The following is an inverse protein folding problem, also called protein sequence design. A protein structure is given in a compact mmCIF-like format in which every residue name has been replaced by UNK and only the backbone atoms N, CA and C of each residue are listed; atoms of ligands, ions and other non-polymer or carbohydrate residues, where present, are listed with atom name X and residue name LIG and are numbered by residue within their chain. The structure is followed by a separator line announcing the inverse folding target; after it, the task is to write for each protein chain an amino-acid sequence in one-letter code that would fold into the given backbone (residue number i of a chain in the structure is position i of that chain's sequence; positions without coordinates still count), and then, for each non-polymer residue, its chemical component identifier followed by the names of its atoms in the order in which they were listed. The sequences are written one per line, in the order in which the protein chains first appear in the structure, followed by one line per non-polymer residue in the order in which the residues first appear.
data_IF_152705341917
#
_entry.id   IF_152705341917
#
_cell.length_a   1.000
_cell.length_b   1.000
_cell.length_c   1.000
_cell.angle_alpha   90.00
_cell.angle_beta   90.00
_cell.angle_gamma   90.00
#
_symmetry.space_group_name_H-M   'P 1'
#
loop_
_entity.id
_entity.type
_entity.pdbx_description
1 polymer ?
#
# COMPACT_ATOMS: atom_id res chain seq x y z
N UNK A 1 4.78 2.80 -38.19
CA UNK A 1 4.10 1.56 -37.03
C UNK A 1 2.31 1.94 -37.12
N UNK A 2 1.56 1.21 -37.41
CA UNK A 2 0.05 1.16 -37.52
C UNK A 2 -0.61 1.75 -36.66
N UNK A 3 -1.20 2.74 -36.82
CA UNK A 3 -1.61 3.94 -35.93
C UNK A 3 -2.94 3.73 -35.40
N UNK A 4 -4.03 1.98 -35.94
CA UNK A 4 -4.55 1.08 -35.11
C UNK A 4 -4.11 0.05 -34.12
N UNK A 5 -2.91 0.14 -34.25
CA UNK A 5 -2.11 -1.09 -33.16
C UNK A 5 -1.85 0.31 -31.94
N UNK A 6 -1.31 1.59 -32.17
CA UNK A 6 -0.90 2.61 -31.24
C UNK A 6 -2.13 3.01 -30.41
N UNK A 7 -3.42 3.09 -31.34
CA UNK A 7 -4.59 3.34 -30.81
C UNK A 7 -4.89 2.51 -29.67
N UNK A 8 -5.06 0.93 -29.53
CA UNK A 8 -5.61 -0.37 -29.11
C UNK A 8 -4.56 -0.26 -27.64
N UNK A 9 -3.13 -0.12 -28.23
CA UNK A 9 -2.52 -0.07 -26.75
C UNK A 9 -2.26 1.03 -25.81
N UNK A 10 -2.75 2.46 -26.21
CA UNK A 10 -2.97 3.32 -25.57
C UNK A 10 -4.28 3.11 -24.33
N UNK A 11 -5.25 2.87 -25.53
CA UNK A 11 -6.43 1.73 -24.27
C UNK A 11 -6.20 0.73 -23.08
N UNK A 12 -5.22 -0.12 -22.99
CA UNK A 12 -4.71 -0.63 -22.36
C UNK A 12 -4.07 0.08 -21.66
N UNK A 13 -3.71 1.15 -21.56
CA UNK A 13 -2.34 1.60 -20.68
C UNK A 13 -2.99 1.47 -19.34
N UNK A 14 -4.31 2.38 -18.62
CA UNK A 14 -4.83 1.95 -17.45
C UNK A 14 -5.08 0.77 -16.89
N UNK A 15 -5.62 -0.22 -17.60
CA UNK A 15 -5.70 -1.61 -17.39
C UNK A 15 -3.84 -2.12 -16.91
N UNK A 16 -2.93 -2.20 -17.74
CA UNK A 16 -1.50 -1.99 -17.04
C UNK A 16 -1.11 -1.47 -15.66
N UNK A 17 -1.39 0.17 -15.41
CA UNK A 17 -1.70 0.45 -14.64
C UNK A 17 -2.40 -0.03 -13.42
N UNK A 18 -3.43 -0.53 -13.50
CA UNK A 18 -4.32 -1.21 -12.40
C UNK A 18 -3.49 -2.42 -12.35
N UNK A 19 -3.29 -3.12 -13.30
CA UNK A 19 -2.40 -4.50 -12.62
C UNK A 19 -1.19 -3.90 -11.71
N UNK A 20 -0.41 -3.11 -11.91
CA UNK A 20 1.11 -2.78 -11.67
C UNK A 20 0.41 -2.33 -10.15
N UNK A 21 -0.52 -1.32 -9.86
CA UNK A 21 -1.10 -1.11 -8.37
C UNK A 21 -1.34 -2.30 -7.57
N UNK A 22 -2.60 -3.60 -8.13
CA UNK A 22 -2.81 -4.54 -7.71
C UNK A 22 -1.77 -5.44 -6.90
N UNK A 23 -0.71 -5.66 -7.70
CA UNK A 23 0.36 -6.66 -7.67
C UNK A 23 1.12 -6.12 -6.68
N UNK A 24 1.19 -4.77 -6.62
CA UNK A 24 1.99 -3.61 -5.70
C UNK A 24 1.57 -3.90 -4.32
N UNK A 25 0.11 -4.02 -4.20
CA UNK A 25 -0.75 -3.55 -2.47
C UNK A 25 -1.31 -5.20 -2.17
N UNK A 26 -1.59 -6.14 -3.68
CA UNK A 26 -2.38 -7.18 -2.88
C UNK A 26 -1.69 -8.36 -3.27
N UNK A 27 -0.34 -8.32 -3.60
CA UNK A 27 1.04 -9.27 -3.82
C UNK A 27 1.12 -10.19 -3.02
N UNK A 28 1.01 -10.28 -1.56
CA UNK A 28 0.76 -10.87 -0.63
C UNK A 28 -0.74 -11.86 -0.82
N UNK A 29 -1.68 -11.70 -1.15
CA UNK A 29 -3.08 -12.53 -1.76
C UNK A 29 -2.72 -13.07 -2.68
N UNK A 30 -1.90 -12.64 -3.72
CA UNK A 30 -1.73 -13.47 -4.96
C UNK A 30 -0.54 -14.59 -4.63
N UNK A 31 0.24 -14.07 -4.28
CA UNK A 31 1.21 -15.01 -3.11
C UNK A 31 0.82 -16.00 -2.65
N UNK A 32 -0.59 -15.81 -1.42
CA UNK A 32 -1.05 -16.96 -0.72
C UNK A 32 -1.77 -18.07 -1.38
N UNK A 33 -2.47 -17.74 -2.58
CA UNK A 33 -2.75 -18.80 -3.57
C UNK A 33 -1.68 -19.14 -4.32
N UNK A 34 -0.89 -18.70 -4.88
CA UNK A 34 0.21 -19.14 -5.96
C UNK A 34 1.63 -19.68 -5.60
N UNK A 35 1.56 -19.35 -4.11
CA UNK A 35 3.28 -19.29 -3.40
C UNK A 35 4.31 -18.55 -4.27
N UNK A 36 5.19 -18.60 -3.51
CA UNK A 36 6.74 -17.27 -3.74
C UNK A 36 6.69 -17.69 -5.73
N UNK A 37 6.90 -18.62 -5.86
CA UNK A 37 7.82 -18.90 -7.13
C UNK A 37 6.46 -18.33 -8.19
N UNK A 38 5.03 -18.96 -7.85
CA UNK A 38 3.92 -18.63 -8.66
C UNK A 38 3.79 -16.78 -8.34
N UNK A 39 3.74 -16.01 -7.55
CA UNK A 39 3.98 -14.97 -7.42
C UNK A 39 4.81 -14.05 -8.03
N UNK A 40 6.33 -14.86 -8.51
CA UNK A 40 7.43 -14.19 -8.83
C UNK A 40 7.48 -14.30 -10.25
N UNK A 41 6.73 -15.45 -10.93
CA UNK A 41 6.27 -15.30 -12.49
C UNK A 41 5.27 -14.45 -12.90
N UNK A 42 3.94 -14.67 -11.66
CA UNK A 42 3.05 -13.67 -12.40
C UNK A 42 3.39 -12.62 -12.25
N UNK A 43 4.17 -11.68 -11.45
CA UNK A 43 4.87 -10.64 -11.05
C UNK A 43 5.63 -9.93 -12.94
N UNK A 44 6.44 -10.69 -12.65
CA UNK A 44 7.18 -11.11 -14.18
C UNK A 44 6.89 -10.49 -15.14
N UNK A 45 6.02 -11.80 -15.69
CA UNK A 45 4.93 -11.47 -16.76
C UNK A 45 4.31 -10.52 -16.89
N UNK A 46 3.50 -9.78 -15.82
CA UNK A 46 2.57 -8.81 -15.96
C UNK A 46 3.16 -7.74 -15.99
N UNK A 47 4.72 -7.40 -15.26
CA UNK A 47 5.25 -6.02 -15.51
C UNK A 47 5.77 -6.13 -17.25
N UNK A 48 6.26 -7.27 -17.47
CA UNK A 48 6.98 -7.79 -19.00
C UNK A 48 5.74 -7.21 -20.01
N UNK A 49 4.36 -7.73 -19.73
CA UNK A 49 3.48 -7.14 -20.84
C UNK A 49 3.18 -5.74 -20.24
N UNK A 50 3.16 -5.04 -19.70
CA UNK A 50 2.92 -3.56 -19.23
C UNK A 50 3.84 -2.94 -19.75
N UNK A 51 5.39 -2.87 -19.92
CA UNK A 51 6.06 -2.43 -20.98
C UNK A 51 6.09 -2.74 -22.37
N UNK A 52 5.87 -4.05 -22.63
CA UNK A 52 5.03 -4.24 -23.92
C UNK A 52 4.10 -3.18 -24.29
N UNK A 53 2.89 -3.39 -23.40
CA UNK A 53 2.12 -2.29 -24.03
C UNK A 53 2.55 0.17 -23.53
N UNK A 54 3.56 -0.62 -23.00
CA UNK A 54 3.94 0.86 -23.04
C UNK A 54 4.75 1.58 -24.39
N UNK A 55 5.61 0.24 -24.82
CA UNK A 55 6.01 0.50 -25.84
C UNK A 55 5.49 0.41 -27.00
N UNK A 56 4.65 -0.27 -27.34
CA UNK A 56 3.35 -0.56 -28.42
C UNK A 56 2.33 0.79 -28.71
N UNK A 57 2.07 1.46 -27.23
CA UNK A 57 1.48 2.66 -27.42
C UNK A 57 2.42 4.14 -27.86
N UNK A 58 3.29 3.57 -28.18
CA UNK A 58 4.11 4.68 -28.20
C UNK A 58 5.48 5.24 -27.60
N UNK A 59 5.09 4.81 -26.64
CA UNK A 59 5.56 6.19 -25.09
C UNK A 59 7.20 5.66 -25.29
N UNK A 60 8.39 6.83 -24.90
CA UNK A 60 9.69 6.90 -24.34
C UNK A 60 9.97 6.76 -23.21
N UNK A 61 11.09 5.99 -23.04
CA UNK A 61 11.63 6.57 -21.53
C UNK A 61 12.68 7.40 -21.68
N UNK A 62 12.38 8.81 -20.86
CA UNK A 62 13.50 9.69 -20.99
C UNK A 62 14.14 9.54 -19.35
N UNK A 63 15.24 9.52 -19.62
CA UNK A 63 16.27 8.89 -18.42
C UNK A 63 16.22 10.32 -17.52
N UNK A 64 15.91 11.49 -18.60
CA UNK A 64 16.18 13.15 -17.70
C UNK A 64 15.10 13.50 -16.65
N UNK A 65 13.94 12.36 -17.24
CA UNK A 65 12.70 12.56 -15.87
C UNK A 65 13.04 11.51 -14.85
N UNK A 66 14.08 10.45 -15.20
CA UNK A 66 14.54 9.79 -13.42
C UNK A 66 15.07 10.57 -12.44
N UNK A 67 14.38 10.51 -11.44
CA UNK A 67 14.95 11.44 -10.22
C UNK A 67 16.28 10.70 -9.76
N UNK A 68 17.59 11.52 -9.45
CA UNK A 68 18.77 10.93 -9.61
C UNK A 68 19.09 10.33 -8.37
N UNK A 69 17.93 10.72 -7.25
CA UNK A 69 18.08 10.03 -6.00
C UNK A 69 17.98 8.55 -6.36
N UNK A 70 16.73 8.09 -6.77
CA UNK A 70 16.20 6.96 -7.19
C UNK A 70 17.53 5.91 -7.87
N UNK A 71 17.85 6.63 -9.39
CA UNK A 71 18.96 6.09 -9.99
C UNK A 71 20.18 5.73 -9.33
N UNK A 72 20.68 6.56 -8.26
CA UNK A 72 21.60 6.24 -7.03
C UNK A 72 20.90 5.41 -6.31
N UNK A 73 19.80 5.13 -5.80
CA UNK A 73 19.74 4.28 -4.69
C UNK A 73 19.83 2.75 -5.60
N UNK A 74 18.95 2.69 -6.98
CA UNK A 74 18.68 1.32 -7.38
C UNK A 74 20.40 0.89 -7.94
N UNK A 75 21.21 1.78 -8.31
CA UNK A 75 22.90 1.56 -8.20
C UNK A 75 23.58 0.84 -7.43
N UNK A 76 23.28 1.87 -6.16
CA UNK A 76 23.88 1.19 -4.90
C UNK A 76 23.52 -0.54 -4.35
N UNK A 77 21.89 -0.76 -4.64
CA UNK A 77 21.48 -1.74 -4.59
C UNK A 77 22.40 -2.66 -5.40
N UNK A 78 22.15 -2.55 -6.49
CA UNK A 78 23.05 -3.30 -7.71
C UNK A 78 24.27 -3.30 -7.26
N UNK A 79 25.37 -2.62 -6.99
CA UNK A 79 26.64 -2.80 -6.74
C UNK A 79 26.89 -3.25 -5.21
N UNK A 80 25.81 -3.38 -4.57
CA UNK A 80 26.06 -4.16 -2.79
C UNK A 80 26.11 -5.25 -3.40
N UNK A 81 25.65 -6.24 -4.57
CA UNK A 81 26.16 -7.87 -4.61
C UNK A 81 27.42 -7.87 -4.69
N UNK A 82 28.82 -7.11 -5.04
CA UNK A 82 29.59 -7.24 -4.84
C UNK A 82 30.57 -7.65 -3.80
N UNK A 83 30.09 -6.54 -2.76
CA UNK A 83 30.89 -6.50 -1.27
C UNK A 83 29.60 -7.22 -0.36
N UNK A 84 28.82 -7.64 -0.88
CA UNK A 84 28.19 -8.81 0.13
C UNK A 84 28.49 -10.06 0.51
N UNK A 85 28.22 -10.09 1.97
CA UNK A 85 28.66 -11.73 2.39
C UNK A 85 27.68 -12.55 1.79
N UNK A 86 26.78 -12.54 1.52
CA UNK A 86 24.93 -13.31 0.89
C UNK A 86 25.16 -13.01 -0.60
N UNK A 87 26.11 -12.90 -1.38
CA UNK A 87 25.77 -12.58 -2.42
C UNK A 87 24.64 -12.79 -3.46
N UNK A 88 24.11 -13.89 -3.01
CA UNK A 88 23.02 -14.83 -3.89
C UNK A 88 21.97 -14.17 -3.57
N UNK A 89 21.70 -14.07 -2.13
CA UNK A 89 20.44 -13.68 -1.40
C UNK A 89 20.35 -11.85 -1.82
N UNK A 90 21.58 -11.00 -1.99
CA UNK A 90 21.53 -9.99 -2.17
C UNK A 90 21.40 -9.57 -3.85
N UNK A 91 21.66 -10.19 -4.72
CA UNK A 91 21.23 -10.21 -5.93
C UNK A 91 20.00 -10.90 -6.55
N UNK A 92 19.73 -11.59 -5.55
CA UNK A 92 17.70 -11.83 -5.76
C UNK A 92 17.08 -10.53 -5.18
N UNK A 93 17.39 -9.84 -4.37
CA UNK A 93 17.14 -8.41 -3.59
C UNK A 93 17.21 -7.20 -4.55
N UNK A 94 18.63 -7.38 -5.12
CA UNK A 94 18.45 -6.50 -6.33
C UNK A 94 17.57 -6.43 -7.48
N UNK A 95 17.15 -7.30 -7.77
CA UNK A 95 16.27 -7.96 -8.78
C UNK A 95 14.83 -7.93 -8.77
N UNK A 96 14.37 -7.91 -7.50
CA UNK A 96 13.42 -7.40 -7.12
C UNK A 96 13.43 -6.01 -7.05
N UNK A 97 14.17 -4.93 -6.51
CA UNK A 97 14.39 -3.70 -6.40
C UNK A 97 14.24 -3.21 -8.27
N UNK A 98 14.91 -3.47 -8.64
CA UNK A 98 15.29 -3.58 -10.44
C UNK A 98 13.62 -3.43 -10.79
N UNK A 99 12.89 -4.52 -10.68
CA UNK A 99 11.58 -5.00 -10.58
C UNK A 99 10.67 -3.90 -10.63
N UNK A 100 10.70 -3.74 -9.03
CA UNK A 100 9.58 -2.99 -8.71
C UNK A 100 10.08 -1.39 -8.84
N UNK A 101 11.57 -0.90 -8.62
CA UNK A 101 11.62 -0.02 -9.65
C UNK A 101 10.70 0.90 -11.03
N UNK A 102 10.95 -0.03 -11.63
CA UNK A 102 10.33 -0.60 -13.13
C UNK A 102 9.47 0.16 -13.13
N UNK A 103 8.68 -0.71 -12.41
CA UNK A 103 6.94 -0.38 -12.44
C UNK A 103 6.70 0.75 -11.79
N UNK A 104 7.06 1.04 -10.43
CA UNK A 104 7.47 2.92 -10.51
C UNK A 104 7.27 3.67 -11.66
N UNK A 105 8.29 3.75 -11.96
CA UNK A 105 9.05 4.42 -13.28
C UNK A 105 7.90 4.42 -14.65
N UNK A 106 7.73 2.93 -14.97
CA UNK A 106 6.74 3.01 -15.70
C UNK A 106 5.20 3.36 -15.53
N UNK A 107 4.89 3.64 -14.19
CA UNK A 107 4.00 4.55 -14.03
C UNK A 107 4.26 6.13 -14.42
N UNK A 108 4.88 6.47 -13.36
CA UNK A 108 5.31 7.37 -13.20
C UNK A 108 5.24 8.66 -14.70
N UNK A 109 5.85 7.69 -15.85
CA UNK A 109 5.80 8.17 -17.13
C UNK A 109 4.66 8.29 -17.57
N UNK A 110 3.83 6.78 -17.83
CA UNK A 110 2.71 6.33 -18.86
C UNK A 110 1.30 7.49 -18.43
N UNK A 111 1.37 8.04 -16.69
CA UNK A 111 0.09 8.89 -16.44
C UNK A 111 0.33 9.93 -15.97
N UNK A 112 -0.46 11.20 -16.39
CA UNK A 112 -0.21 12.44 -15.30
C UNK A 112 -0.75 12.25 -13.86
N UNK A 113 -0.71 12.41 -12.98
CA UNK A 113 -1.06 12.84 -11.64
C UNK A 113 -2.64 12.56 -11.80
N UNK A 114 -3.36 13.02 -12.20
CA UNK A 114 -4.83 12.87 -11.91
C UNK A 114 -5.25 11.42 -12.37
N UNK A 115 -4.80 11.07 -13.82
CA UNK A 115 -5.18 9.84 -14.38
C UNK A 115 -4.31 8.43 -13.52
N UNK A 116 -3.28 8.77 -13.34
CA UNK A 116 -2.49 7.76 -12.38
C UNK A 116 -3.35 7.59 -11.06
N UNK A 117 -4.08 8.58 -10.21
CA UNK A 117 -4.82 8.37 -8.89
C UNK A 117 -6.02 7.68 -9.05
N UNK A 118 -6.89 7.68 -10.60
CA UNK A 118 -7.89 7.00 -11.17
C UNK A 118 -7.50 5.44 -10.95
N UNK A 119 -6.61 5.09 -11.79
CA UNK A 119 -5.96 4.03 -11.68
C UNK A 119 -5.52 3.50 -10.70
N UNK A 120 -5.62 4.27 -9.80
CA UNK A 120 -4.78 3.73 -8.23
C UNK A 120 -5.96 3.46 -7.86
N UNK A 121 -7.23 3.84 -7.77
CA UNK A 121 -8.33 3.90 -6.87
C UNK A 121 -9.13 2.37 -7.57
N UNK A 122 -9.06 2.32 -8.64
CA UNK A 122 -9.99 0.92 -9.19
C UNK A 122 -8.64 -0.28 -9.29
N UNK A 123 -7.66 0.12 -8.97
CA UNK A 123 -6.80 -0.91 -7.80
C UNK A 123 -7.28 -1.54 -6.94
N UNK A 124 -7.52 -0.21 -5.54
CA UNK A 124 -7.67 -0.42 -4.18
C UNK A 124 -9.06 -1.16 -4.44
N UNK A 125 -9.80 -0.47 -5.36
CA UNK A 125 -11.42 -1.22 -5.33
C UNK A 125 -11.29 -2.61 -5.50
N UNK A 126 -10.62 -2.96 -6.69
CA UNK A 126 -10.89 -4.75 -6.60
C UNK A 126 -10.09 -4.94 -5.35
N UNK A 127 -9.20 -4.60 -4.63
CA UNK A 127 -8.43 -5.18 -3.25
C UNK A 127 -9.77 -4.89 -2.38
N UNK A 128 -10.18 -4.04 -1.86
CA UNK A 128 -11.52 -3.98 -1.41
C UNK A 128 -12.63 -5.07 -1.55
N UNK A 129 -12.89 -4.68 -2.57
CA UNK A 129 -13.85 -6.00 -3.47
C UNK A 129 -13.78 -7.10 -2.95
N UNK A 130 -12.70 -7.27 -3.15
CA UNK A 130 -12.02 -9.00 -3.25
C UNK A 130 -11.86 -9.60 -1.86
N UNK A 131 -11.52 -8.46 -1.12
CA UNK A 131 -11.34 -8.71 0.88
C UNK A 131 -12.59 -8.92 1.11
N UNK A 132 -13.79 -8.04 0.96
CA UNK A 132 -15.18 -8.10 1.30
C UNK A 132 -15.99 -9.87 1.12
N UNK A 133 -15.51 -10.25 -0.32
CA UNK A 133 -15.95 -11.58 -0.99
C UNK A 133 -15.11 -12.39 -0.32
N UNK A 134 -14.05 -12.43 -0.01
CA UNK A 134 -13.35 -13.58 0.36
C UNK A 134 -13.51 -13.35 2.32
N UNK A 135 -13.54 -12.54 2.91
CA UNK A 135 -14.41 -12.67 4.45
C UNK A 135 -15.47 -13.26 4.46
N UNK A 136 -17.01 -12.76 3.51
CA UNK A 136 -17.95 -12.89 3.54
C UNK A 136 -17.62 -14.57 3.11
N UNK A 137 -17.24 -14.86 1.92
CA UNK A 137 -16.98 -16.60 1.47
C UNK A 137 -16.56 -17.13 2.73
N UNK A 138 -15.60 -17.17 3.41
CA UNK A 138 -14.90 -17.62 4.44
C UNK A 138 -15.85 -17.99 5.77
N UNK A 139 -16.59 -16.73 6.11
CA UNK A 139 -17.46 -16.89 7.54
C UNK A 139 -18.82 -17.82 7.42
N UNK A 140 -19.00 -17.44 5.53
CA UNK A 140 -20.55 -18.27 5.60
C UNK A 140 -20.90 -20.00 5.01
N UNK A 141 -19.20 -20.00 4.41
CA UNK A 141 -19.12 -21.34 3.71
C UNK A 141 -18.27 -22.40 4.11
N UNK A 142 -16.97 -21.77 5.10
CA UNK A 142 -15.99 -22.60 5.45
C UNK A 142 -16.36 -22.71 6.77
N UNK A 143 -16.43 -21.55 7.47
CA UNK A 143 -16.21 -21.34 9.25
C UNK A 143 -15.05 -22.05 9.92
N UNK A 144 -14.10 -21.84 9.53
CA UNK A 144 -12.71 -22.23 9.81
C UNK A 144 -11.45 -20.89 9.56
N UNK A 145 -10.55 -20.80 9.90
CA UNK A 145 -9.19 -20.43 9.33
C UNK A 145 -8.76 -20.93 8.59
N UNK A 146 -8.14 -20.21 7.33
CA UNK A 146 -7.35 -20.40 6.54
C UNK A 146 -6.35 -20.43 6.21
N UNK A 147 -5.20 -21.16 5.78
CA UNK A 147 -3.63 -20.99 5.76
C UNK A 147 -3.69 -20.43 4.18
N UNK A 148 -2.35 -20.16 4.09
CA UNK A 148 -2.03 -19.69 2.98
C UNK A 148 -2.42 -20.98 2.11
N UNK A 149 -2.34 -21.21 0.49
CA UNK A 149 -2.92 -22.91 -0.55
C UNK A 149 -1.23 -23.19 -0.12
N UNK A 150 -0.02 -22.56 -0.30
CA UNK A 150 1.59 -23.29 -0.35
C UNK A 150 1.28 -24.12 1.64
N UNK A 151 0.69 -23.60 1.93
CA UNK A 151 1.47 -24.37 3.33
C UNK A 151 0.33 -25.54 3.85
N UNK A 152 -0.83 -25.95 2.71
CA UNK A 152 -1.70 -26.53 2.89
C UNK A 152 -1.29 -28.14 3.30
N UNK A 153 0.36 -28.52 3.50
CA UNK A 153 0.52 -29.54 3.59
C UNK A 153 1.43 -29.46 5.14
N UNK A 154 1.33 -28.15 5.96
CA UNK A 154 2.27 -28.61 7.11
C UNK A 154 0.99 -28.87 8.12
N UNK A 155 1.49 -30.01 9.13
CA UNK A 155 0.94 -30.73 10.25
C UNK A 155 0.61 -29.56 11.02
N UNK A 156 1.61 -28.58 11.23
CA UNK A 156 1.26 -27.28 11.95
C UNK A 156 0.98 -26.22 11.19
N UNK A 157 0.31 -25.09 11.37
CA UNK A 157 0.72 -23.87 10.77
C UNK A 157 0.43 -23.32 12.17
N UNK A 158 1.90 -22.49 12.33
CA UNK A 158 1.69 -21.48 13.65
C UNK A 158 0.42 -19.42 13.01
N UNK A 159 -0.30 -19.40 14.33
CA UNK A 159 -1.17 -18.79 14.45
C UNK A 159 -1.31 -17.17 13.42
N UNK A 160 0.28 -17.10 13.74
CA UNK A 160 0.72 -15.57 12.75
C UNK A 160 0.11 -16.38 11.31
N UNK A 161 0.75 -17.11 10.71
CA UNK A 161 0.20 -17.50 9.07
C UNK A 161 -0.68 -18.00 8.90
N UNK A 162 -1.81 -17.69 9.24
CA UNK A 162 -3.30 -17.81 8.43
C UNK A 162 -3.57 -16.83 7.60
N UNK A 163 -4.36 -17.11 6.68
CA UNK A 163 -4.33 -15.90 5.64
C UNK A 163 -5.83 -15.36 6.00
N UNK A 164 -6.81 -16.32 6.40
CA UNK A 164 -7.99 -15.77 6.94
C UNK A 164 -7.93 -15.74 8.31
N UNK A 165 -9.01 -15.53 9.24
CA UNK A 165 -9.37 -15.77 10.80
C UNK A 165 -10.94 -16.41 10.94
N UNK A 166 -11.84 -16.07 10.26
CA UNK A 166 -13.45 -16.52 9.94
C UNK A 166 -13.47 -15.27 11.17
N UNK A 167 -13.20 -14.30 11.10
CA UNK A 167 -13.42 -12.96 12.15
C UNK A 167 -14.60 -12.10 11.87
N UNK A 168 -15.31 -12.30 10.73
CA UNK A 168 -16.56 -11.81 10.20
C UNK A 168 -17.42 -11.26 11.22
N UNK A 169 -17.86 -12.29 11.34
CA UNK A 169 -18.91 -12.33 12.50
C UNK A 169 -18.98 -12.98 13.88
N UNK A 170 -17.70 -13.62 14.27
CA UNK A 170 -17.39 -13.97 15.51
C UNK A 170 -16.03 -12.85 16.66
N UNK A 171 -16.13 -11.68 15.85
CA UNK A 171 -15.64 -10.68 16.15
C UNK A 171 -13.90 -10.63 16.53
N UNK A 172 -13.24 -9.79 15.92
CA UNK A 172 -11.80 -9.95 15.84
C UNK A 172 -11.52 -9.31 14.59
N UNK A 173 -10.15 -9.01 13.90
CA UNK A 173 -9.46 -8.08 12.82
C UNK A 173 -10.01 -8.78 11.33
N UNK A 174 -10.47 -8.69 10.71
CA UNK A 174 -10.42 -9.22 9.27
C UNK A 174 -9.04 -8.83 8.84
N UNK A 175 -8.77 -9.77 7.89
CA UNK A 175 -7.17 -9.76 7.23
C UNK A 175 -7.46 -9.67 5.97
N UNK A 176 -8.78 -9.82 5.27
CA UNK A 176 -9.17 -9.51 3.93
C UNK A 176 -7.97 -10.56 2.80
N UNK A 177 -8.18 -9.98 1.21
CA UNK A 177 -7.59 -10.61 0.37
C UNK A 177 -5.86 -10.51 0.76
N UNK A 178 -5.35 -9.50 0.97
CA UNK A 178 -4.08 -8.88 1.33
C UNK A 178 -3.44 -10.23 2.68
N UNK A 179 -4.28 -11.13 3.63
CA UNK A 179 -3.87 -11.52 4.63
C UNK A 179 -3.30 -11.04 5.68
N UNK A 180 -3.32 -9.59 5.96
CA UNK A 180 -3.04 -8.62 7.27
C UNK A 180 -3.74 -7.43 7.10
N UNK A 181 -4.02 -7.37 8.35
CA UNK A 181 -4.88 -6.35 9.02
C UNK A 181 -4.51 -4.79 8.67
N UNK A 182 -3.47 -4.58 8.90
CA UNK A 182 -2.77 -3.51 9.00
C UNK A 182 -2.18 -3.07 7.34
N UNK A 183 -1.73 -3.72 6.64
CA UNK A 183 -2.11 -3.60 4.53
C UNK A 183 -3.38 -2.97 4.73
N UNK A 184 -4.20 -3.76 4.83
CA UNK A 184 -5.69 -3.66 4.57
C UNK A 184 -6.38 -2.36 4.96
N UNK A 185 -6.27 -2.14 6.25
CA UNK A 185 -6.67 -0.99 6.75
C UNK A 185 -5.91 0.30 5.78
N UNK A 186 -4.94 0.72 5.52
CA UNK A 186 -4.10 1.09 5.00
C UNK A 186 -4.67 1.71 3.78
N UNK A 187 -4.54 0.26 2.90
CA UNK A 187 -5.51 0.37 1.75
C UNK A 187 -6.68 0.70 1.29
N UNK A 188 -7.47 0.48 2.38
CA UNK A 188 -9.05 1.65 2.50
C UNK A 188 -8.81 2.99 2.71
N UNK A 189 -7.68 3.21 3.85
CA UNK A 189 -7.62 4.89 3.87
C UNK A 189 -7.38 5.34 2.62
N UNK A 190 -6.23 4.87 2.10
CA UNK A 190 -5.76 5.49 0.88
C UNK A 190 -6.85 5.44 -0.49
N UNK A 191 -7.43 4.57 -0.25
CA UNK A 191 -8.87 4.83 -1.36
C UNK A 191 -9.64 5.62 -0.65
N UNK A 192 -9.97 5.94 0.60
CA UNK A 192 -11.01 7.05 1.17
C UNK A 192 -10.31 8.01 1.07
N UNK A 193 -9.37 8.37 1.01
CA UNK A 193 -8.80 9.81 0.61
C UNK A 193 -8.99 9.80 -0.51
N UNK A 194 -8.68 9.34 -1.65
CA UNK A 194 -8.84 9.46 -3.13
C UNK A 194 -9.70 9.35 -3.67
N UNK A 195 -10.78 8.98 -2.99
CA UNK A 195 -12.65 8.97 -2.97
C UNK A 195 -13.08 10.33 -2.56
N UNK A 196 -12.76 10.86 -1.31
CA UNK A 196 -13.35 12.16 -0.86
C UNK A 196 -12.39 13.03 -1.91
N UNK A 197 -10.93 13.17 -2.47
CA UNK A 197 -10.87 14.28 -2.87
C UNK A 197 -11.25 14.44 -4.46
N UNK A 198 -11.82 13.34 -5.34
CA UNK A 198 -12.37 13.14 -6.22
C UNK A 198 -13.69 13.94 -6.12
N UNK A 199 -14.54 13.10 -5.49
CA UNK A 199 -16.18 13.93 -4.87
C UNK A 199 -16.00 15.50 -4.28
N UNK A 200 -15.10 16.02 -3.83
CA UNK A 200 -15.13 17.28 -3.66
C UNK A 200 -14.80 18.06 -4.88
N UNK A 201 -13.93 17.24 -5.62
CA UNK A 201 -14.05 17.92 -7.61
C UNK A 201 -15.25 17.62 -8.23
N UNK A 202 -15.86 16.77 -7.80
CA UNK A 202 -17.06 15.96 -8.69
C UNK A 202 -17.88 15.74 -8.04
N UNK A 203 -18.91 16.45 -7.98
CA UNK A 203 -20.01 16.05 -6.91
C UNK A 203 -21.19 15.31 -8.03
N UNK A 204 -21.09 14.93 -9.43
CA UNK A 204 -21.76 13.91 -9.63
C UNK A 204 -22.60 12.46 -9.47
N UNK A 205 -21.48 12.08 -8.79
CA UNK A 205 -21.68 10.80 -8.34
C UNK A 205 -21.98 10.15 -6.90
N UNK A 206 -22.60 11.05 -6.19
CA UNK A 206 -22.85 11.26 -5.17
C UNK A 206 -23.02 9.46 -4.29
N UNK A 207 -24.04 9.37 -4.42
CA UNK A 207 -24.30 7.75 -4.03
C UNK A 207 -23.27 6.88 -4.49
N UNK A 208 -22.74 6.61 -5.58
CA UNK A 208 -21.51 5.32 -5.68
C UNK A 208 -20.24 6.36 -4.78
N UNK A 209 -19.81 7.07 -4.96
CA UNK A 209 -19.00 7.64 -3.93
C UNK A 209 -19.39 7.46 -2.04
N UNK A 210 -20.18 7.54 -1.93
CA UNK A 210 -20.71 7.18 -0.58
C UNK A 210 -20.93 5.94 -0.40
N UNK A 211 -21.14 4.70 -1.14
CA UNK A 211 -20.89 3.56 -0.92
C UNK A 211 -19.33 3.33 -1.01
N UNK A 212 -18.27 3.45 -1.93
CA UNK A 212 -16.90 3.62 -1.81
C UNK A 212 -16.47 4.21 -0.10
N UNK A 213 -16.96 5.28 0.05
CA UNK A 213 -16.39 5.67 1.85
C UNK A 213 -17.38 4.62 2.64
N UNK A 214 -18.80 4.37 2.82
CA UNK A 214 -18.65 3.76 3.62
C UNK A 214 -18.18 2.34 3.67
N UNK A 215 -18.10 1.33 2.48
CA UNK A 215 -16.66 0.31 2.05
C UNK A 215 -15.54 0.54 2.89
N UNK A 216 -14.79 1.85 2.56
CA UNK A 216 -13.31 1.99 3.42
C UNK A 216 -13.94 1.55 4.62
N UNK A 217 -14.51 2.41 5.13
CA UNK A 217 -14.80 3.29 6.64
C UNK A 217 -15.41 1.65 7.08
N UNK A 218 -15.84 1.07 6.80
CA UNK A 218 -16.31 -0.73 7.52
C UNK A 218 -15.21 -1.45 7.62
N UNK A 219 -14.19 -1.56 6.05
CA UNK A 219 -12.97 -2.18 6.57
C UNK A 219 -12.15 -1.63 7.83
N UNK A 220 -11.90 -0.22 7.85
CA UNK A 220 -10.67 0.07 9.01
C UNK A 220 -11.72 -0.01 10.10
N UNK A 221 -12.71 -0.12 10.71
CA UNK A 221 -13.84 -0.51 11.80
C UNK A 221 -13.15 -1.85 11.78
N UNK A 222 -13.38 -2.91 10.27
CA UNK A 222 -13.34 -4.47 11.08
C UNK A 222 -12.12 -5.07 11.29
N UNK A 223 -11.06 -4.29 10.99
CA UNK A 223 -9.42 -4.42 10.71
C UNK A 223 -8.92 -3.95 11.87
N UNK A 224 -9.75 -2.95 12.99
CA UNK A 224 -9.17 -2.43 14.48
C UNK A 224 -7.39 -2.23 14.18
N UNK A 225 -7.06 -1.39 13.08
CA UNK A 225 -5.77 -0.88 12.96
C UNK A 225 -5.54 0.07 13.94
N UNK A 226 -4.99 -0.06 14.89
CA UNK A 226 -5.06 1.94 15.66
C UNK A 226 -3.75 2.37 14.98
N UNK A 227 -2.82 1.79 14.30
CA UNK A 227 -1.78 2.61 13.52
C UNK A 227 -2.43 3.67 12.37
N UNK A 228 -3.33 3.18 11.35
CA UNK A 228 -4.33 3.25 10.37
C UNK A 228 -5.15 4.34 11.16
N UNK A 229 -5.66 3.84 12.20
CA UNK A 229 -6.51 4.94 12.97
C UNK A 229 -6.31 6.36 13.23
N UNK A 230 -4.97 6.09 13.42
CA UNK A 230 -3.96 7.17 13.93
C UNK A 230 -4.29 8.55 12.67
N UNK A 231 -3.25 7.45 11.50
CA UNK A 231 -2.65 8.16 10.72
C UNK A 231 -4.10 8.38 10.14
N UNK A 232 -5.50 7.94 9.63
CA UNK A 232 -6.52 8.54 9.37
C UNK A 232 -6.89 9.64 9.79
N UNK A 233 -7.04 9.61 11.24
CA UNK A 233 -7.14 11.11 12.22
C UNK A 233 -5.99 12.42 11.40
N UNK A 234 -5.40 12.32 11.05
CA UNK A 234 -3.88 12.91 10.82
C UNK A 234 -4.18 13.21 9.24
N UNK A 235 -4.54 12.62 8.48
CA UNK A 235 -4.81 12.70 7.01
C UNK A 235 -6.17 13.51 6.79
N UNK A 236 -6.96 13.12 7.43
CA UNK A 236 -8.77 14.15 7.43
C UNK A 236 -8.06 14.88 8.00
N UNK A 237 -7.67 15.48 9.12
CA UNK A 237 -7.18 16.81 9.66
C UNK A 237 -6.77 17.54 9.15
N UNK A 238 -5.42 17.02 8.03
CA UNK A 238 -4.37 17.99 7.25
C UNK A 238 -5.67 18.06 5.85
N UNK A 239 -6.23 17.47 5.36
CA UNK A 239 -7.53 17.71 4.59
C UNK A 239 -8.45 18.98 4.76
N UNK A 240 -8.59 18.79 5.99
CA UNK A 240 -9.68 19.78 6.39
C UNK A 240 -9.31 21.42 6.58
N UNK A 241 -7.58 21.19 7.08
CA UNK A 241 -7.18 22.06 7.05
C UNK A 241 -6.92 22.92 6.21
N UNK A 242 -6.46 21.98 4.69
CA UNK A 242 -6.20 22.40 3.44
C UNK A 242 -7.41 22.82 2.99
N UNK A 243 -8.07 22.61 2.78
CA UNK A 243 -9.62 22.37 2.64
C UNK A 243 -10.13 24.28 3.20
N UNK A 244 -9.57 24.34 4.51
CA UNK A 244 -9.86 25.97 5.15
C UNK A 244 -8.74 26.76 4.18
N UNK A 245 -7.73 26.37 4.37
CA UNK A 245 -6.83 27.35 4.20
C UNK A 245 -6.42 28.21 2.42
N UNK A 246 -7.32 27.27 2.16
CA UNK A 246 -7.25 27.11 0.55
C UNK A 246 -7.87 29.04 -0.02
N UNK A 247 -9.09 29.32 1.16
CA UNK A 247 -9.97 30.18 1.09
C UNK A 247 -9.40 31.76 2.21
N UNK A 248 -8.13 31.51 2.06
CA UNK A 248 -7.61 32.71 3.45
C UNK A 248 -6.52 33.14 2.11
N UNK A 249 -6.23 34.64 2.55
CA UNK A 249 -5.31 35.28 1.91
C UNK A 249 -3.83 34.81 2.42
N UNK A 250 -3.19 35.55 1.42
CA UNK A 250 -1.55 35.00 1.63
C UNK A 250 -0.71 35.17 2.98
N UNK A 251 -1.29 36.18 3.74
CA UNK A 251 -0.71 36.36 4.70
C UNK A 251 -1.49 35.45 6.14
N UNK A 252 -2.19 35.19 6.07
CA UNK A 252 -3.67 34.35 6.83
C UNK A 252 -2.76 33.39 6.93
N UNK A 253 -2.74 32.46 5.46
CA UNK A 253 -2.25 31.27 4.78
C UNK A 253 -0.55 31.14 5.24
N UNK A 254 -0.20 31.92 5.48
CA UNK A 254 1.22 31.94 6.07
C UNK A 254 0.98 31.94 7.84
N UNK A 255 0.74 32.30 8.49
CA UNK A 255 0.32 32.48 9.56
C UNK A 255 -0.49 31.14 9.98
N UNK A 256 -1.21 30.54 9.59
CA UNK A 256 -2.12 29.51 9.68
C UNK A 256 -1.45 28.20 9.89
N UNK A 257 -0.33 28.30 8.25
CA UNK A 257 0.41 26.94 8.30
C UNK A 257 1.37 26.68 9.70
N UNK A 258 2.06 28.49 9.71
CA UNK A 258 3.06 28.17 11.22
C UNK A 258 2.83 27.60 12.45
N UNK A 259 0.99 28.04 12.48
CA UNK A 259 0.52 27.36 13.92
C UNK A 259 -0.03 26.11 13.94
N UNK A 260 -0.11 25.61 12.33
CA UNK A 260 -0.26 24.08 12.32
C UNK A 260 1.06 23.89 12.38
N UNK A 261 1.89 23.99 11.79
CA UNK A 261 3.39 23.62 12.26
C UNK A 261 4.18 23.27 13.85
N UNK A 262 3.56 24.23 14.36
CA UNK A 262 4.27 24.47 15.82
C UNK A 262 3.03 23.69 16.60
N UNK A 263 1.77 23.62 16.56
CA UNK A 263 1.22 22.60 17.08
C UNK A 263 1.29 21.16 16.93
N UNK A 264 1.31 20.70 15.44
CA UNK A 264 1.98 19.13 15.23
C UNK A 264 3.48 19.13 16.02
N UNK A 265 4.18 19.89 16.13
CA UNK A 265 5.94 19.67 16.73
C UNK A 265 5.47 19.56 18.19
N UNK A 266 4.46 20.55 18.60
CA UNK A 266 4.13 19.94 20.42
C UNK A 266 3.25 19.00 20.37
N UNK A 267 2.62 18.67 19.87
CA UNK A 267 1.73 17.43 19.63
C UNK A 267 3.03 15.81 19.58
N UNK A 268 3.58 15.98 18.59
CA UNK A 268 5.00 14.91 18.39
C UNK A 268 5.72 15.23 19.87
N UNK A 269 6.03 15.91 20.55
CA UNK A 269 7.00 16.26 21.72
C UNK A 269 6.43 15.73 22.80
N UNK A 270 5.30 15.79 22.80
CA UNK A 270 4.63 15.25 24.06
C UNK A 270 4.49 13.86 23.56
N UNK A 271 3.78 13.58 22.61
CA UNK A 271 4.06 12.28 22.26
C UNK A 271 4.69 11.18 22.46
N UNK A 272 6.11 12.10 22.07
CA UNK A 272 7.12 11.40 22.70
C UNK A 272 8.04 11.22 23.66
N UNK A 273 7.50 12.08 25.15
CA UNK A 273 7.41 12.52 26.46
C UNK A 273 6.62 11.59 26.93
N UNK A 274 5.35 11.79 26.27
CA UNK A 274 4.31 10.31 27.17
C UNK A 274 4.20 9.05 26.33
N UNK A 275 5.23 8.59 26.03
CA UNK A 275 4.83 7.07 24.76
C UNK A 275 4.44 6.17 25.52
N UNK A 276 4.88 5.93 27.23
CA UNK A 276 4.17 5.30 27.91
C UNK A 276 2.61 5.50 27.71
N UNK A 277 2.32 6.54 28.47
CA UNK A 277 0.54 6.64 28.91
C UNK A 277 0.05 6.28 26.60
N UNK A 278 0.42 7.17 26.00
CA UNK A 278 0.24 6.94 24.34
C UNK A 278 0.06 5.60 23.92
N UNK A 279 0.79 5.04 24.07
CA UNK A 279 0.86 3.38 24.00
C UNK A 279 -0.21 2.67 25.18
N UNK A 280 -0.21 2.85 26.24
CA UNK A 280 -1.15 1.99 26.98
C UNK A 280 -2.48 2.50 26.19
N UNK A 281 -3.05 4.24 26.29
CA UNK A 281 -4.45 4.59 25.38
C UNK A 281 -4.64 3.60 24.39
N UNK A 282 -3.32 3.51 23.67
CA UNK A 282 -3.69 2.68 22.16
C UNK A 282 -3.96 1.31 22.53
N UNK A 283 -4.29 0.52 23.81
CA UNK A 283 -4.05 -0.58 24.22
C UNK A 283 -2.93 -1.53 23.60
N UNK A 284 -1.96 -1.16 23.22
CA UNK A 284 -0.86 -1.70 23.29
C UNK A 284 0.32 -1.67 24.45
N UNK A 285 0.84 -3.18 25.16
CA UNK A 285 2.20 -3.26 25.48
C UNK A 285 2.91 -2.20 25.18
N UNK A 286 3.75 -1.88 26.21
CA UNK A 286 4.69 -0.64 26.55
C UNK A 286 6.23 -1.15 25.44
N UNK A 287 6.17 -2.44 24.79
CA UNK A 287 7.04 -3.62 24.41
C UNK A 287 6.78 -3.38 22.91
N UNK A 288 5.69 -2.13 22.36
CA UNK A 288 5.49 -2.02 20.88
C UNK A 288 4.62 -3.30 20.20
N UNK A 289 4.38 -4.88 20.83
CA UNK A 289 4.10 -5.83 20.37
C UNK A 289 5.10 -6.52 19.91
N UNK A 290 6.08 -6.52 21.32
CA UNK A 290 7.43 -7.93 20.57
C UNK A 290 8.48 -7.00 19.69
N UNK A 291 8.45 -5.68 18.95
CA UNK A 291 9.15 -4.97 17.88
C UNK A 291 10.14 -4.61 18.76
N UNK A 292 9.93 -4.01 19.88
CA UNK A 292 11.45 -3.02 20.53
C UNK A 292 12.60 -4.38 20.91
N UNK A 293 11.84 -5.94 21.36
CA UNK A 293 12.98 -6.88 21.37
C UNK A 293 13.53 -7.39 20.17
N UNK A 294 12.82 -6.93 19.16
CA UNK A 294 13.37 -7.66 17.31
C UNK A 294 14.52 -6.38 17.19
N UNK A 295 14.10 -5.16 17.67
CA UNK A 295 15.20 -4.20 17.56
C UNK A 295 16.15 -4.40 17.79
N UNK A 296 15.90 -4.58 19.19
CA UNK A 296 17.32 -4.32 20.60
C UNK A 296 18.34 -5.78 19.37
N UNK A 297 17.67 -6.87 19.57
CA UNK A 297 18.36 -8.01 19.02
C UNK A 297 19.14 -7.53 17.49
N UNK A 298 17.89 -7.02 16.73
CA UNK A 298 19.01 -6.57 15.51
C UNK A 298 20.27 -5.75 15.63
N UNK A 299 19.79 -4.76 16.55
CA UNK A 299 20.97 -3.34 16.76
C UNK A 299 22.25 -4.16 16.92
N UNK A 300 22.15 -5.21 18.25
CA UNK A 300 22.55 -6.05 18.60
C UNK A 300 23.83 -7.47 17.32
N UNK A 301 23.32 -7.67 16.79
CA UNK A 301 23.54 -8.17 15.69
C UNK A 301 24.44 -7.60 14.82
N UNK A 302 24.09 -5.79 14.69
CA UNK A 302 24.57 -5.21 13.67
C UNK A 302 25.84 -4.61 14.20
N UNK A 303 25.88 -4.71 15.22
CA UNK A 303 27.05 -4.43 16.24
C UNK A 303 28.18 -5.13 16.54
N UNK A 304 27.96 -6.98 15.87
CA UNK A 304 28.60 -7.97 15.96
C UNK A 304 29.39 -7.78 14.34
N UNK A 305 28.63 -6.99 13.76
CA UNK A 305 28.95 -6.83 11.92
C UNK A 305 29.12 -5.52 11.27
#
# INVERSE_FOLDING_TARGET
MNTTVSSRAESLLPIAGVAIFFLAFAGQGVRNIFGWLGFGIITALVLLACWVVFFLAGRRVTLRRISLSVSSFIVLCCLSVIWSQYRLETFASALITLATSSAGILVAIAFPLRQMLKVFMDAMKIVVVLSYVLELWVSLFVGHRIPPMYMRHWKEVPELYYWINDSLFRGGPIQGFVGNRNPLAFIALLLLLCVLVFWIQDRNQHIRNLLWVCACVGILILTGSATVFVAMLVSLSALVFLLIIRHLGFYERRFAVRVALTAAASFLLVAVVMKDQVTEILGRSSDMTGRGVIWAKLLELSAEH
#
